data_IF_215608216293
#
_entry.id   IF_215608216293
#
_cell.length_a   1.000
_cell.length_b   1.000
_cell.length_c   1.000
_cell.angle_alpha   90.00
_cell.angle_beta   90.00
_cell.angle_gamma   90.00
#
_symmetry.space_group_name_H-M   'P 1'
#
loop_
_entity.id
_entity.type
_entity.pdbx_description
1 polymer ?
#
# COMPACT_ATOMS: atom_id res chain seq x y z
N UNK A 1 -17.80 -6.40 2.15
CA UNK A 1 -18.65 -5.30 2.91
C UNK A 1 -20.10 -5.85 2.83
N UNK A 2 -20.40 -4.86 4.11
CA UNK A 2 -21.74 -5.24 4.60
C UNK A 2 -22.80 -5.41 3.70
N UNK A 3 -24.00 -5.54 4.09
CA UNK A 3 -25.21 -5.44 3.27
C UNK A 3 -26.20 -4.47 3.29
N UNK A 4 -25.91 -3.41 4.88
CA UNK A 4 -26.83 -2.81 5.33
C UNK A 4 -26.18 -1.55 6.28
N UNK A 5 -26.95 -0.61 6.35
CA UNK A 5 -26.50 0.55 7.57
C UNK A 5 -26.48 -0.31 9.18
N UNK A 6 -26.97 -1.35 9.53
CA UNK A 6 -27.16 -1.95 10.43
C UNK A 6 -25.76 -2.10 11.09
N UNK A 7 -24.52 -2.82 9.82
CA UNK A 7 -23.41 -3.24 10.27
C UNK A 7 -22.26 -2.65 10.75
N UNK A 8 -22.80 -0.97 9.54
CA UNK A 8 -22.10 -0.16 9.96
C UNK A 8 -22.26 0.19 11.53
N UNK A 9 -23.42 0.29 12.07
CA UNK A 9 -24.19 0.87 13.18
C UNK A 9 -23.54 -0.35 14.34
N UNK A 10 -22.89 -1.38 13.99
CA UNK A 10 -22.01 -2.32 14.92
C UNK A 10 -20.64 -1.95 15.19
N UNK A 11 -19.78 -0.78 13.58
CA UNK A 11 -18.38 -1.12 13.73
C UNK A 11 -18.50 -0.13 15.16
N UNK A 12 -18.82 0.13 15.87
CA UNK A 12 -18.82 1.08 17.60
C UNK A 12 -18.49 0.06 18.67
N UNK A 13 -19.21 -1.56 18.09
CA UNK A 13 -18.88 -2.12 19.33
C UNK A 13 -18.57 -3.81 19.20
N UNK A 14 -17.75 -3.35 18.16
CA UNK A 14 -16.55 -4.45 17.81
C UNK A 14 -15.43 -4.49 18.90
N UNK A 15 -14.58 -5.72 18.99
CA UNK A 15 -13.82 -5.73 19.98
C UNK A 15 -12.45 -4.47 19.03
N UNK A 16 -12.04 -4.45 17.47
CA UNK A 16 -11.45 -3.88 16.82
C UNK A 16 -12.08 -3.20 15.74
N UNK A 17 -11.16 -2.18 14.90
CA UNK A 17 -11.96 -1.94 13.74
C UNK A 17 -10.30 -2.01 13.07
N UNK A 18 -10.19 -2.38 11.34
CA UNK A 18 -9.26 -2.73 10.74
C UNK A 18 -9.00 -1.55 9.72
N UNK A 19 -8.49 -0.62 9.71
CA UNK A 19 -8.31 0.59 8.74
C UNK A 19 -7.30 0.15 7.32
N UNK A 20 -7.55 -0.44 6.82
CA UNK A 20 -7.95 -0.95 4.90
C UNK A 20 -6.98 0.00 4.42
N UNK A 21 -7.60 1.22 4.23
CA UNK A 21 -7.58 2.69 3.68
C UNK A 21 -7.15 3.54 4.30
N UNK A 22 -6.54 4.83 3.66
CA UNK A 22 -6.41 6.22 4.33
C UNK A 22 -7.43 6.90 4.37
N UNK A 23 -8.54 6.63 3.69
CA UNK A 23 -9.91 7.36 3.60
C UNK A 23 -10.45 6.83 5.06
N UNK A 24 -10.75 5.17 5.63
CA UNK A 24 -11.65 5.13 6.24
C UNK A 24 -10.39 5.72 8.02
N UNK A 25 -9.46 6.15 8.03
CA UNK A 25 -8.74 6.75 9.28
C UNK A 25 -9.64 7.91 9.89
N UNK A 26 -10.34 8.76 9.36
CA UNK A 26 -10.75 9.47 10.22
C UNK A 26 -12.10 8.88 10.41
N UNK A 27 -13.01 8.13 10.21
CA UNK A 27 -14.12 7.28 10.64
C UNK A 27 -13.31 6.56 12.23
N UNK A 28 -12.60 5.59 11.93
CA UNK A 28 -11.27 4.97 13.12
C UNK A 28 -11.58 5.99 14.03
N UNK A 29 -10.63 6.71 13.85
CA UNK A 29 -10.24 7.87 15.32
C UNK A 29 -11.84 8.50 15.61
N UNK A 30 -12.33 8.39 15.14
CA UNK A 30 -13.85 8.98 15.83
C UNK A 30 -14.30 8.05 16.82
N UNK A 31 -14.47 6.72 15.85
CA UNK A 31 -15.26 5.35 16.39
C UNK A 31 -14.61 5.79 17.95
N UNK A 32 -13.06 5.05 17.67
CA UNK A 32 -12.04 5.07 19.43
C UNK A 32 -12.37 6.11 19.97
N UNK A 33 -12.44 7.51 19.69
CA UNK A 33 -12.94 8.98 20.57
C UNK A 33 -13.49 8.62 21.55
N UNK A 34 -15.38 8.16 20.60
CA UNK A 34 -16.50 8.13 20.78
C UNK A 34 -17.19 6.89 21.89
N UNK A 35 -16.69 6.07 21.03
CA UNK A 35 -16.91 4.28 21.62
C UNK A 35 -16.32 4.16 22.31
N UNK A 36 -14.63 4.53 22.32
CA UNK A 36 -14.01 3.41 23.09
C UNK A 36 -13.15 2.17 21.87
N UNK A 37 -13.57 2.36 21.03
CA UNK A 37 -13.38 0.76 19.65
C UNK A 37 -12.38 1.13 19.49
N UNK A 38 -10.50 0.21 19.52
CA UNK A 38 -9.49 0.66 19.06
C UNK A 38 -9.69 0.48 17.72
N UNK A 39 -8.29 1.21 17.15
CA UNK A 39 -8.23 0.44 15.78
C UNK A 39 -6.70 0.34 15.50
N UNK A 40 -6.84 -0.77 14.57
CA UNK A 40 -5.23 -0.93 13.76
C UNK A 40 -5.34 -0.71 12.16
N UNK A 41 -3.93 -0.11 12.05
CA UNK A 41 -3.81 -0.08 10.55
C UNK A 41 -3.37 -0.81 9.56
N UNK A 42 -3.72 -1.57 9.33
CA UNK A 42 -2.53 -2.62 8.37
C UNK A 42 -3.57 -2.98 7.34
N UNK A 43 -2.86 -3.85 6.47
CA UNK A 43 -3.15 -5.05 5.38
C UNK A 43 -3.32 -6.24 5.32
N UNK A 44 -4.45 -7.14 6.08
CA UNK A 44 -5.04 -8.46 6.74
C UNK A 44 -3.97 -9.41 5.95
N UNK A 45 -4.43 -9.36 4.74
CA UNK A 45 -3.47 -10.51 3.52
C UNK A 45 -2.41 -9.78 3.19
N UNK A 46 -1.74 -9.24 3.68
CA UNK A 46 0.08 -8.92 3.21
C UNK A 46 0.63 -9.83 2.48
N UNK A 47 0.70 -11.10 3.30
CA UNK A 47 1.59 -11.97 2.58
C UNK A 47 1.48 -12.39 1.78
N UNK A 48 -0.14 -12.65 1.05
CA UNK A 48 -0.72 -13.22 -0.31
C UNK A 48 -0.15 -12.08 -1.57
N UNK A 49 0.50 -10.89 -1.25
CA UNK A 49 1.15 -10.22 -2.04
C UNK A 49 2.55 -9.84 -2.14
N UNK A 50 3.23 -10.54 -1.49
CA UNK A 50 4.44 -11.19 -1.04
C UNK A 50 5.36 -11.95 -1.96
N UNK A 51 5.93 -12.46 -3.05
CA UNK A 51 6.18 -13.36 -3.54
C UNK A 51 7.73 -13.66 -2.88
N UNK A 52 7.79 -14.73 -2.73
CA UNK A 52 9.06 -15.94 -2.17
C UNK A 52 10.46 -15.46 -3.49
N UNK A 53 11.03 -14.13 -3.04
CA UNK A 53 12.17 -13.91 -3.21
C UNK A 53 13.27 -13.18 -2.18
N UNK A 54 14.34 -13.44 -2.88
CA UNK A 54 15.43 -12.83 -1.93
C UNK A 54 15.41 -11.62 -1.41
N UNK A 55 15.00 -10.53 -0.22
CA UNK A 55 14.50 -9.57 -0.02
C UNK A 55 16.14 -8.79 0.60
N UNK A 56 16.95 -9.89 0.87
CA UNK A 56 18.12 -9.35 1.99
C UNK A 56 18.70 -8.15 0.99
N UNK A 57 19.27 -7.23 1.59
CA UNK A 57 20.20 -5.65 1.14
C UNK A 57 19.40 -4.75 -0.18
N UNK A 58 18.31 -5.23 -0.73
CA UNK A 58 17.45 -4.60 -1.67
C UNK A 58 16.88 -3.37 -1.43
N UNK A 59 16.91 -2.47 -2.56
CA UNK A 59 16.16 -1.95 -2.49
C UNK A 59 14.84 -1.36 -2.88
N UNK A 60 13.67 -1.38 -2.69
CA UNK A 60 12.68 -1.85 -3.40
C UNK A 60 11.65 -0.44 -3.51
N UNK A 61 10.97 -0.26 -4.36
CA UNK A 61 9.91 0.49 -4.51
C UNK A 61 8.39 -0.30 -4.41
N UNK A 62 7.53 0.32 -3.38
CA UNK A 62 6.23 0.27 -3.85
C UNK A 62 5.29 1.79 -4.19
N UNK A 63 4.60 1.11 -5.09
CA UNK A 63 3.56 2.15 -5.66
C UNK A 63 2.55 0.89 -5.73
N UNK A 64 1.88 1.85 -4.73
CA UNK A 64 -0.12 1.05 -4.60
C UNK A 64 -0.39 2.41 -3.31
N UNK A 65 -1.44 1.82 -3.07
CA UNK A 65 -2.28 2.79 -1.85
C UNK A 65 -1.51 2.41 -0.24
N UNK A 66 -1.52 3.09 0.65
CA UNK A 66 -0.66 3.75 1.49
C UNK A 66 -0.71 2.59 2.30
N UNK A 67 -1.54 1.76 2.60
CA UNK A 67 -1.62 1.33 3.98
C UNK A 67 -1.27 0.01 3.38
N UNK A 68 -1.62 -0.34 2.41
CA UNK A 68 -0.92 -1.59 1.46
C UNK A 68 0.51 -2.09 1.43
N UNK A 69 0.78 -0.52 0.91
CA UNK A 69 2.28 -0.21 0.51
C UNK A 69 2.98 -0.19 2.26
N UNK A 70 2.80 0.38 2.94
CA UNK A 70 3.19 0.67 4.54
C UNK A 70 2.90 -0.85 5.21
N UNK A 71 1.94 -2.09 4.64
CA UNK A 71 2.07 -3.20 5.16
C UNK A 71 2.96 -4.14 4.38
N UNK A 72 2.82 -4.23 3.14
CA UNK A 72 4.15 -4.51 2.60
C UNK A 72 5.75 -4.71 3.12
N UNK A 73 5.89 -3.02 3.12
CA UNK A 73 7.14 -2.46 3.45
C UNK A 73 7.38 -2.69 4.70
N UNK A 74 6.84 -2.95 5.88
CA UNK A 74 6.88 -3.65 7.16
C UNK A 74 7.08 -5.04 7.02
N UNK A 75 6.98 -5.70 6.12
CA UNK A 75 6.89 -7.48 5.80
C UNK A 75 8.61 -7.54 5.45
N UNK A 76 8.62 -6.67 4.10
CA UNK A 76 10.37 -6.24 3.26
C UNK A 76 10.79 -6.43 3.96
N UNK A 77 11.04 -5.35 5.21
CA UNK A 77 12.53 -4.98 6.13
C UNK A 77 12.38 -5.97 6.95
N UNK A 78 11.53 -7.03 7.62
CA UNK A 78 11.74 -7.92 8.84
C UNK A 78 12.46 -8.98 7.75
N UNK A 79 11.94 -8.92 5.98
CA UNK A 79 12.78 -10.16 5.07
C UNK A 79 14.10 -9.59 5.06
N UNK A 80 14.60 -8.35 5.47
CA UNK A 80 15.96 -8.14 5.01
C UNK A 80 15.66 -6.79 4.16
N UNK A 81 15.03 -6.27 3.66
CA UNK A 81 15.24 -5.50 2.59
C UNK A 81 16.06 -4.17 3.67
N UNK A 82 16.82 -3.43 2.42
CA UNK A 82 17.87 -2.34 2.52
C UNK A 82 16.84 -1.25 2.77
N UNK A 83 16.31 -0.96 2.14
CA UNK A 83 15.23 0.40 2.05
C UNK A 83 14.16 0.07 1.01
N UNK A 84 13.09 0.15 1.79
CA UNK A 84 11.59 0.32 1.06
C UNK A 84 10.61 1.56 0.69
N UNK A 85 10.91 2.09 -0.16
CA UNK A 85 10.42 3.43 -0.57
C UNK A 85 8.62 3.32 -0.99
N UNK A 86 8.25 4.01 -0.81
CA UNK A 86 6.24 4.14 -1.01
C UNK A 86 5.95 5.42 -1.68
N UNK A 87 5.74 5.34 -2.88
CA UNK A 87 4.56 5.88 -3.75
C UNK A 87 3.57 6.17 -4.12
N UNK A 88 2.63 7.30 -4.43
CA UNK A 88 1.18 6.97 -4.71
C UNK A 88 1.01 8.11 -5.42
N UNK A 89 -0.42 8.01 -6.14
CA UNK A 89 -0.78 8.79 -7.05
C UNK A 89 -2.42 9.24 -5.84
N UNK A 90 -2.39 8.47 -5.21
CA UNK A 90 -3.73 8.60 -4.58
C UNK A 90 -3.42 9.11 -2.66
N UNK A 91 -4.58 9.53 -2.07
CA UNK A 91 -4.84 9.53 -1.01
C UNK A 91 -2.98 9.28 -0.06
N UNK A 92 -2.56 10.03 0.36
CA UNK A 92 -1.37 9.89 1.45
C UNK A 92 -1.47 10.70 2.58
N UNK A 93 -1.96 9.82 3.93
CA UNK A 93 -1.73 10.58 5.04
C UNK A 93 -0.57 11.08 5.40
N UNK A 94 -0.51 12.57 6.01
CA UNK A 94 1.20 12.87 6.79
C UNK A 94 1.31 11.42 7.52
N UNK A 95 0.27 11.68 8.32
CA UNK A 95 1.02 10.29 9.56
C UNK A 95 1.07 8.87 9.70
N UNK A 96 1.45 8.46 8.17
CA UNK A 96 1.20 7.11 7.45
C UNK A 96 2.52 7.66 6.88
N UNK A 97 3.48 8.44 6.48
CA UNK A 97 3.99 8.65 5.60
C UNK A 97 5.82 8.34 6.34
N UNK A 98 6.37 7.52 5.73
CA UNK A 98 7.93 7.63 6.08
C UNK A 98 8.91 8.62 4.84
N UNK A 99 10.51 8.58 5.87
CA UNK A 99 11.31 9.23 5.07
C UNK A 99 11.64 9.34 3.64
N UNK A 100 11.40 9.54 2.27
CA UNK A 100 11.63 9.55 1.30
C UNK A 100 10.28 9.13 0.82
N UNK A 101 9.15 8.61 1.28
CA UNK A 101 7.77 8.57 0.19
C UNK A 101 7.51 9.48 -0.32
N UNK A 102 6.73 9.12 -1.38
CA UNK A 102 6.53 10.08 -2.50
C UNK A 102 5.02 10.37 -2.68
N UNK A 103 4.37 11.33 -3.26
CA UNK A 103 3.16 11.58 -3.85
C UNK A 103 3.02 12.25 -4.90
N UNK A 104 2.81 10.89 -6.10
CA UNK A 104 3.25 11.12 -7.52
C UNK A 104 2.26 12.18 -8.02
N UNK A 105 2.25 12.90 -9.08
CA UNK A 105 1.41 13.80 -9.76
C UNK A 105 0.85 13.82 -10.78
N UNK A 106 1.62 12.75 -11.55
CA UNK A 106 1.72 12.06 -13.18
C UNK A 106 2.36 10.69 -13.37
N UNK A 107 2.81 10.64 -14.09
CA UNK A 107 3.05 9.38 -15.01
C UNK A 107 4.31 9.66 -15.26
N UNK A 108 5.14 10.70 -15.87
CA UNK A 108 6.16 10.91 -15.72
C UNK A 108 6.98 11.26 -14.33
N UNK A 109 6.18 11.82 -13.33
CA UNK A 109 6.97 11.34 -11.90
C UNK A 109 7.24 10.41 -11.51
N UNK A 110 6.29 9.52 -11.71
CA UNK A 110 6.93 7.54 -11.94
C UNK A 110 8.19 7.23 -12.61
N UNK A 111 8.10 7.37 -13.44
CA UNK A 111 9.21 7.62 -14.55
C UNK A 111 10.74 7.90 -13.92
N UNK A 112 10.41 9.02 -14.15
CA UNK A 112 11.69 9.77 -12.89
C UNK A 112 11.90 9.66 -11.78
N UNK A 113 11.46 8.34 -10.94
CA UNK A 113 11.38 7.80 -9.61
C UNK A 113 12.15 6.86 -10.20
N UNK A 114 11.78 6.01 -10.99
CA UNK A 114 12.61 4.88 -10.79
C UNK A 114 13.66 5.26 -11.89
N UNK A 115 14.14 6.04 -12.73
CA UNK A 115 15.21 6.58 -13.94
C UNK A 115 16.11 6.72 -12.36
N UNK A 116 15.81 7.57 -11.59
CA UNK A 116 16.43 8.35 -10.50
C UNK A 116 16.96 7.35 -9.64
N UNK A 117 16.54 6.32 -9.35
CA UNK A 117 15.88 5.58 -7.96
C UNK A 117 17.22 4.34 -7.99
N UNK A 118 17.95 4.09 -7.47
CA UNK A 118 18.49 2.29 -7.28
C UNK A 118 17.92 1.45 -7.09
N UNK A 119 16.42 1.45 -7.38
CA UNK A 119 15.98 0.08 -6.87
C UNK A 119 16.19 -1.46 -7.96
N UNK A 120 15.98 -2.26 -6.83
CA UNK A 120 16.49 -3.93 -6.88
C UNK A 120 14.71 -4.34 -7.65
N UNK A 121 14.21 -4.04 -6.76
CA UNK A 121 12.46 -5.04 -6.61
C UNK A 121 11.41 -3.33 -6.67
N UNK A 122 10.47 -3.37 -7.98
CA UNK A 122 9.63 -2.81 -7.84
C UNK A 122 8.14 -3.22 -7.52
N UNK A 123 6.92 -3.20 -6.69
CA UNK A 123 6.08 -3.36 -7.01
C UNK A 123 4.95 -2.59 -7.33
N UNK A 124 4.19 -2.75 -8.39
CA UNK A 124 3.17 -2.05 -8.79
C UNK A 124 1.68 -2.51 -9.74
N UNK A 125 1.26 -1.85 -10.18
CA UNK A 125 0.19 -2.51 -10.91
C UNK A 125 0.77 -2.94 -12.36
N UNK A 126 0.85 -4.39 -12.93
CA UNK A 126 1.36 -4.54 -14.12
C UNK A 126 1.31 -3.70 -15.22
N UNK A 127 0.25 -2.65 -15.64
CA UNK A 127 0.31 -1.68 -16.63
C UNK A 127 1.07 -1.19 -16.57
N UNK A 128 1.90 -1.03 -15.33
CA UNK A 128 2.93 0.42 -15.36
C UNK A 128 4.14 0.20 -15.85
N UNK A 129 4.63 -1.17 -15.98
CA UNK A 129 5.58 -2.17 -15.95
C UNK A 129 6.07 -1.52 -17.65
N UNK A 130 4.78 -1.23 -17.90
CA UNK A 130 5.60 -1.06 -19.49
C UNK A 130 5.60 0.53 -20.25
N UNK A 131 5.77 1.32 -18.93
CA UNK A 131 6.42 2.84 -18.61
C UNK A 131 7.71 2.52 -18.25
N UNK A 132 8.18 1.51 -17.78
CA UNK A 132 9.64 2.05 -17.15
C UNK A 132 10.06 0.40 -18.44
N UNK A 133 10.57 0.73 -19.35
CA UNK A 133 10.89 -0.31 -19.91
C UNK A 133 12.47 -0.59 -19.76
N UNK A 134 12.92 0.37 -19.32
CA UNK A 134 15.08 -0.16 -18.78
C UNK A 134 14.73 -0.57 -17.67
N UNK A 135 13.91 -0.36 -16.84
CA UNK A 135 13.73 -0.83 -15.42
C UNK A 135 14.56 -2.48 -15.54
N UNK A 136 15.40 -2.95 -15.06
CA UNK A 136 16.25 -3.87 -14.92
C UNK A 136 15.97 -4.89 -13.96
N UNK A 137 15.40 -4.71 -13.15
CA UNK A 137 15.47 -5.03 -11.70
C UNK A 137 13.93 -5.94 -11.39
N UNK A 138 13.42 -6.71 -10.53
CA UNK A 138 12.70 -7.51 -10.61
C UNK A 138 10.93 -6.92 -10.19
N UNK A 139 10.14 -6.72 -11.43
CA UNK A 139 8.73 -5.84 -11.54
C UNK A 139 7.73 -7.48 -10.48
N UNK A 140 7.14 -6.79 -9.36
CA UNK A 140 5.81 -7.53 -9.06
C UNK A 140 4.67 -7.07 -9.36
N UNK A 141 3.67 -7.60 -10.06
CA UNK A 141 2.77 -7.27 -10.36
C UNK A 141 1.63 -7.15 -9.00
N UNK A 142 1.65 -6.07 -8.75
CA UNK A 142 0.25 -6.12 -7.23
C UNK A 142 -0.49 -5.28 -7.56
N UNK A 143 -1.76 -5.72 -8.16
CA UNK A 143 -2.87 -4.97 -8.72
C UNK A 143 -3.55 -4.16 -7.84
N UNK A 144 -3.86 -2.58 -8.40
CA UNK A 144 -3.98 -1.67 -7.94
C UNK A 144 -5.71 -1.38 -8.46
N UNK A 145 -6.70 -1.65 -8.03
CA UNK A 145 -7.91 -1.29 -8.81
C UNK A 145 -8.71 -0.08 -9.23
N UNK A 146 -7.64 1.18 -8.67
CA UNK A 146 -7.75 2.59 -9.32
C UNK A 146 -6.78 2.34 -10.45
N UNK A 147 -6.07 1.75 -10.97
CA UNK A 147 -5.24 1.60 -11.86
C UNK A 147 -5.43 1.04 -12.80
N UNK A 148 -5.75 -0.73 -12.91
CA UNK A 148 -5.90 -1.64 -13.83
C UNK A 148 -7.44 -1.70 -14.07
N UNK A 149 -8.22 -0.94 -12.93
CA UNK A 149 -10.02 -1.10 -13.23
C UNK A 149 -9.91 -2.87 -13.70
N UNK A 150 -9.19 -3.69 -13.39
CA UNK A 150 -9.66 -5.29 -13.29
C UNK A 150 -10.12 -5.98 -12.04
N UNK A 151 -11.09 -5.89 -12.12
CA UNK A 151 -11.76 -6.83 -10.90
C UNK A 151 -11.00 -8.10 -10.74
N UNK A 152 -10.41 -8.55 -9.50
CA UNK A 152 -9.98 -9.91 -9.21
C UNK A 152 -10.99 -10.57 -9.88
N UNK A 153 -11.04 -11.78 -11.33
CA UNK A 153 -12.28 -12.04 -11.90
C UNK A 153 -11.72 -13.96 -11.24
N UNK A 154 -12.62 -14.54 -10.27
CA UNK A 154 -12.22 -15.97 -9.73
C UNK A 154 -11.61 -16.91 -10.86
#
# INVERSE_FOLDING_TARGET
MGDGLEEIREASSVSRNIVVSPAALMTAKYLEKTFGTPYEIHYPLVDELIPDVDYTGKEVLIVHQQVIANSIRKELLKKGAKRVQIASWFMMKKELLADGDVLLRDEDAYIELVQNGDFDIIFADGCMERMIPEFKGIFVDTRHFAVSGKLIGK
#
